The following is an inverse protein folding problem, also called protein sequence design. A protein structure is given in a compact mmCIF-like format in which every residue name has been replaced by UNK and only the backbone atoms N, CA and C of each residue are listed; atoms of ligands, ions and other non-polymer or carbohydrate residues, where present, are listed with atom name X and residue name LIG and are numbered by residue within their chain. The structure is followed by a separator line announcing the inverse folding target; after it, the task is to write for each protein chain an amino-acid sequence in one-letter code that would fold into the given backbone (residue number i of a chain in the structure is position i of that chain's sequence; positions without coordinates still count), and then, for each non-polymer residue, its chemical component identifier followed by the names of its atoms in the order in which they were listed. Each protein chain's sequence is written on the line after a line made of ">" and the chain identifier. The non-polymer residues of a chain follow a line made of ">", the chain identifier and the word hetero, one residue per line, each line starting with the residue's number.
data_IF_964623704803
#
_entry.id   IF_964623704803
#
_cell.length_a   1.000
_cell.length_b   1.000
_cell.length_c   1.000
_cell.angle_alpha   90.00
_cell.angle_beta   90.00
_cell.angle_gamma   90.00
#
_symmetry.space_group_name_H-M   'P 1'
#
loop_
_entity.id
_entity.type
_entity.pdbx_description
1 polymer ?
#
# COMPACT_ATOMS: atom_id res chain seq x y z
N UNK A 1 9.92 6.56 -19.54
CA UNK A 1 9.51 6.68 -18.49
C UNK A 1 8.03 6.40 -18.94
N UNK A 2 7.69 4.63 -18.62
CA UNK A 2 6.54 4.27 -19.16
C UNK A 2 5.37 4.44 -18.56
N UNK A 3 4.64 5.05 -18.27
CA UNK A 3 3.28 5.42 -17.64
C UNK A 3 2.01 4.20 -17.54
N UNK A 4 2.14 3.01 -17.28
CA UNK A 4 0.98 2.58 -17.14
C UNK A 4 -0.34 2.68 -16.52
N UNK A 5 -0.63 3.43 -17.09
CA UNK A 5 -2.58 3.56 -16.27
C UNK A 5 -3.17 2.84 -17.08
N UNK A 6 -3.94 1.51 -15.55
CA UNK A 6 -4.59 0.94 -16.09
C UNK A 6 -5.87 1.44 -15.67
N UNK A 7 -6.69 1.58 -16.51
CA UNK A 7 -8.26 1.88 -16.66
C UNK A 7 -9.41 1.44 -15.37
N UNK A 8 -10.00 1.63 -14.43
CA UNK A 8 -10.59 0.76 -14.06
C UNK A 8 -12.08 0.81 -14.87
N UNK A 9 -12.88 0.38 -15.13
CA UNK A 9 -14.13 -0.28 -15.97
C UNK A 9 -14.96 0.90 -16.06
N UNK A 10 -15.16 1.42 -14.53
CA UNK A 10 -16.19 2.75 -14.13
C UNK A 10 -15.60 3.66 -14.89
N UNK A 11 -14.73 4.47 -15.07
CA UNK A 11 -14.15 5.75 -15.73
C UNK A 11 -13.96 7.10 -14.37
N UNK A 12 -14.01 6.20 -13.80
CA UNK A 12 -13.61 7.62 -12.41
C UNK A 12 -12.43 6.62 -11.41
N UNK A 13 -11.55 7.11 -10.68
CA UNK A 13 -10.44 6.53 -10.19
C UNK A 13 -8.91 5.54 -10.46
N UNK A 14 -7.63 6.59 -10.61
CA UNK A 14 -7.02 6.00 -11.01
C UNK A 14 -6.68 5.00 -9.77
N UNK A 15 -6.31 3.77 -9.96
CA UNK A 15 -5.84 2.42 -9.33
C UNK A 15 -5.52 3.08 -8.22
N UNK A 16 -5.91 2.55 -6.68
CA UNK A 16 -5.36 3.23 -5.88
C UNK A 16 -3.73 2.81 -5.46
N UNK A 17 -3.39 1.66 -6.15
CA UNK A 17 -1.58 1.47 -6.44
C UNK A 17 -0.91 2.00 -7.47
N UNK A 18 0.12 3.02 -7.10
CA UNK A 18 1.13 3.38 -8.44
C UNK A 18 2.66 2.65 -7.85
N UNK A 19 3.26 3.10 -8.60
CA UNK A 19 5.16 2.67 -8.70
C UNK A 19 5.62 4.18 -8.68
N UNK A 20 6.86 4.37 -8.01
CA UNK A 20 7.48 5.54 -8.04
C UNK A 20 8.82 5.14 -7.56
N UNK A 21 9.79 4.56 -8.97
CA UNK A 21 10.63 4.49 -8.61
C UNK A 21 10.90 2.75 -8.07
N UNK A 22 11.50 2.50 -7.05
CA UNK A 22 11.59 1.59 -6.15
C UNK A 22 10.33 1.43 -4.81
N UNK A 23 9.46 2.27 -4.99
CA UNK A 23 8.31 2.26 -4.31
C UNK A 23 6.88 1.65 -4.80
N UNK A 24 6.28 1.29 -3.92
CA UNK A 24 4.89 0.42 -4.06
C UNK A 24 3.75 2.00 -2.96
N UNK A 25 3.16 2.49 -4.19
CA UNK A 25 1.78 3.66 -3.00
C UNK A 25 0.94 3.03 -3.60
N UNK A 26 0.69 2.97 -2.53
CA UNK A 26 -1.24 2.44 -1.82
C UNK A 26 -1.68 3.92 -1.58
N UNK A 27 -2.83 4.51 -2.21
CA UNK A 27 -3.48 5.70 -1.41
C UNK A 27 -4.92 4.67 -0.91
N UNK A 28 -4.88 5.17 0.36
CA UNK A 28 -5.52 4.56 1.36
C UNK A 28 -7.37 4.84 1.13
N UNK A 29 -8.18 4.58 0.53
CA UNK A 29 -9.45 4.88 0.76
C UNK A 29 -10.51 3.83 1.28
N UNK A 30 -10.87 2.57 1.74
CA UNK A 30 -11.12 2.20 2.72
C UNK A 30 -11.47 1.93 3.70
N UNK A 31 -13.21 2.01 3.64
CA UNK A 31 -13.82 2.65 4.82
C UNK A 31 -13.65 1.40 5.65
N UNK A 32 -13.47 -0.21 5.27
CA UNK A 32 -13.08 -1.08 6.21
C UNK A 32 -12.02 -1.45 7.00
N UNK A 33 -10.96 -0.95 6.21
CA UNK A 33 -9.52 -0.55 7.15
C UNK A 33 -9.84 0.01 8.72
N UNK A 34 -11.11 0.93 8.28
CA UNK A 34 -11.17 2.03 8.82
C UNK A 34 -11.84 1.91 10.51
N UNK A 35 -12.61 0.58 10.48
CA UNK A 35 -13.49 0.03 11.22
C UNK A 35 -12.81 -0.19 12.75
N UNK A 36 -11.58 -0.46 12.62
CA UNK A 36 -10.37 -0.94 13.76
C UNK A 36 -9.45 0.39 13.78
N UNK A 37 -8.99 0.64 13.01
CA UNK A 37 -7.98 1.34 12.61
C UNK A 37 -6.47 0.65 13.11
N UNK A 38 -6.60 -0.76 13.27
CA UNK A 38 -5.35 -1.31 13.86
C UNK A 38 -4.68 -1.68 12.66
N UNK A 39 -4.67 -2.07 10.57
CA UNK A 39 -3.92 -2.73 10.21
C UNK A 39 -4.57 -2.22 8.81
N UNK A 40 -3.79 -1.72 8.03
CA UNK A 40 -3.94 -1.95 6.78
C UNK A 40 -3.43 -2.80 5.47
N UNK A 41 -4.08 -3.16 4.77
CA UNK A 41 -3.81 -4.10 3.41
C UNK A 41 -2.93 -3.62 2.34
N UNK A 42 -2.67 -4.42 1.84
CA UNK A 42 -2.21 -4.57 0.30
C UNK A 42 -2.50 -5.77 -0.34
N UNK A 43 -3.51 -6.23 -1.71
CA UNK A 43 -3.70 -6.83 -2.21
C UNK A 43 -2.75 -7.74 -2.94
N UNK A 44 -2.96 -9.33 -2.64
CA UNK A 44 -1.95 -10.07 -2.31
C UNK A 44 -1.20 -10.12 -3.88
N UNK A 45 -2.38 -9.94 -4.89
CA UNK A 45 -1.68 -10.01 -6.37
C UNK A 45 -0.62 -8.87 -7.01
N UNK A 46 -1.52 -7.66 -6.47
CA UNK A 46 -0.77 -6.37 -6.31
C UNK A 46 0.63 -6.69 -5.66
N UNK A 47 1.04 -7.25 -4.60
CA UNK A 47 1.95 -7.56 -3.60
C UNK A 47 3.22 -7.92 -4.72
N UNK A 48 2.32 -9.54 -5.53
CA UNK A 48 2.97 -10.43 -6.07
C UNK A 48 4.08 -10.08 -7.33
N UNK A 49 3.44 -9.60 -7.55
CA UNK A 49 3.46 -8.84 -9.20
C UNK A 49 4.52 -7.43 -8.56
N UNK A 50 5.02 -6.84 -7.39
CA UNK A 50 5.77 -5.95 -7.40
C UNK A 50 6.88 -6.24 -6.24
N UNK A 51 7.06 -7.26 -5.87
CA UNK A 51 7.62 -7.78 -4.63
C UNK A 51 9.06 -7.48 -5.14
N UNK A 52 9.52 -8.38 -6.12
CA UNK A 52 11.25 -8.08 -7.01
C UNK A 52 11.04 -6.93 -6.77
N UNK A 53 11.13 -5.60 -7.28
CA UNK A 53 11.11 -4.58 -7.55
C UNK A 53 11.14 -3.17 -6.91
N UNK A 54 10.62 -3.83 -5.79
CA UNK A 54 9.99 -2.64 -4.70
C UNK A 54 10.80 -2.85 -3.30
N UNK A 55 11.45 -1.68 -3.00
CA UNK A 55 11.97 -1.57 -1.44
C UNK A 55 11.60 -1.01 -0.56
N UNK A 56 10.53 -0.47 -0.93
CA UNK A 56 9.79 0.56 0.15
C UNK A 56 8.02 0.55 -0.80
N UNK A 57 7.30 0.49 0.57
CA UNK A 57 5.89 0.51 0.42
C UNK A 57 5.17 1.64 0.88
N UNK A 58 4.68 2.64 0.57
CA UNK A 58 3.92 4.11 0.86
C UNK A 58 2.61 3.74 1.10
N UNK A 59 1.86 4.23 2.03
CA UNK A 59 0.32 4.97 2.84
C UNK A 59 0.52 6.24 2.45
N UNK A 60 -0.93 6.51 1.60
CA UNK A 60 -1.66 7.70 1.58
C UNK A 60 -2.80 7.35 2.13
N UNK A 61 -3.17 8.53 3.61
CA UNK A 61 -4.06 8.41 4.05
C UNK A 61 -4.89 9.48 3.76
N UNK A 62 -6.48 9.97 3.98
CA UNK A 62 -7.16 10.98 3.26
C UNK A 62 -6.72 12.04 4.20
N UNK A 63 -6.14 12.05 4.96
CA UNK A 63 -5.90 13.20 6.32
C UNK A 63 -4.42 13.86 5.64
N UNK A 64 -4.04 13.17 4.66
CA UNK A 64 -2.17 13.66 3.82
C UNK A 64 -1.63 13.36 5.06
N UNK A 65 -1.72 12.24 6.05
CA UNK A 65 -0.35 11.60 6.50
C UNK A 65 -0.20 10.86 5.26
N UNK A 66 1.68 10.49 5.60
CA UNK A 66 1.75 9.25 4.61
C UNK A 66 2.68 8.38 5.37
N UNK A 67 2.94 7.05 5.61
CA UNK A 67 3.15 5.95 6.18
C UNK A 67 3.99 5.25 5.86
N UNK A 68 5.11 4.40 5.71
CA UNK A 68 5.91 3.62 5.27
C UNK A 68 6.49 2.33 6.16
N UNK A 69 6.62 1.48 5.25
CA UNK A 69 7.10 0.16 5.51
C UNK A 69 8.36 -0.43 4.38
N UNK A 70 9.23 -1.00 4.69
CA UNK A 70 10.23 -1.84 4.07
C UNK A 70 9.42 -2.89 3.27
N UNK A 71 9.83 -3.20 1.89
CA UNK A 71 9.29 -4.50 1.05
C UNK A 71 9.55 -5.50 2.08
N UNK A 72 11.00 -5.58 2.33
CA UNK A 72 11.53 -7.03 3.56
C UNK A 72 10.54 -6.81 4.50
N UNK A 73 10.66 -5.45 5.55
CA UNK A 73 9.73 -5.45 6.72
C UNK A 73 8.38 -5.92 6.88
N UNK A 74 7.68 -5.53 4.83
CA UNK A 74 6.03 -5.86 5.29
C UNK A 74 6.43 -7.69 4.53
N UNK A 75 7.00 -8.11 3.73
CA UNK A 75 6.99 -9.56 3.72
C UNK A 75 6.87 -10.36 5.58
N UNK A 76 7.74 -9.80 6.30
CA UNK A 76 8.13 -10.22 7.38
C UNK A 76 6.89 -10.21 8.64
N UNK A 77 5.95 -9.14 8.30
CA UNK A 77 5.05 -8.86 9.32
C UNK A 77 3.99 -8.92 9.30
N UNK A 78 3.35 -8.59 7.85
CA UNK A 78 2.15 -9.54 6.58
C UNK A 78 1.42 -10.51 7.09
N UNK A 79 0.15 -10.80 7.10
CA UNK A 79 -0.17 -12.09 7.02
C UNK A 79 -1.44 -11.92 6.10
N UNK A 80 -1.66 -12.92 5.51
CA UNK A 80 -3.28 -13.28 4.78
C UNK A 80 -4.32 -13.14 5.17
N UNK A 81 -5.17 -12.03 5.20
CA UNK A 81 -6.41 -12.54 6.13
C UNK A 81 -7.96 -12.58 4.78
N UNK A 82 -8.42 -14.02 4.73
CA UNK A 82 -9.16 -13.94 4.21
C UNK A 82 -10.35 -14.82 4.59
N UNK A 83 -11.81 -14.78 5.21
CA UNK A 83 -13.01 -15.76 5.52
C UNK A 83 -13.92 -15.13 5.66
N UNK A 84 -14.36 -14.07 5.19
CA UNK A 84 -15.41 -12.92 5.34
C UNK A 84 -15.78 -12.46 4.21
N UNK A 85 -16.62 -12.46 2.77
CA UNK A 85 -17.60 -12.05 1.88
C UNK A 85 -16.60 -10.69 1.13
N UNK A 86 -16.14 -11.24 -0.24
CA UNK A 86 -15.53 -11.44 -1.30
C UNK A 86 -14.61 -10.18 -1.76
N UNK A 87 -13.59 -10.09 -0.51
CA UNK A 87 -12.71 -8.99 -0.88
C UNK A 87 -11.54 -10.12 -1.65
N UNK A 88 -10.73 -9.93 -2.21
CA UNK A 88 -9.39 -10.21 -2.71
C UNK A 88 -8.45 -10.49 -1.80
N UNK A 89 -7.90 -11.51 -1.86
CA UNK A 89 -6.58 -12.03 -0.98
C UNK A 89 -5.92 -11.05 -0.19
N UNK A 90 -5.80 -10.46 0.59
CA UNK A 90 -5.40 -9.29 0.86
C UNK A 90 -4.48 -9.47 2.19
N UNK A 91 -3.14 -9.11 1.79
CA UNK A 91 -1.85 -8.89 3.20
C UNK A 91 -2.12 -7.91 3.71
N UNK A 92 -2.20 -7.65 5.42
CA UNK A 92 -2.32 -6.84 6.37
C UNK A 92 -0.81 -6.80 7.22
N UNK A 93 -0.82 -5.48 7.51
CA UNK A 93 0.14 -5.01 8.45
C UNK A 93 -0.45 -3.71 9.23
N UNK A 94 0.27 -4.09 10.80
CA UNK A 94 -0.64 -3.30 11.49
C UNK A 94 -0.04 -1.64 11.45
N UNK A 95 -0.82 -1.09 11.52
CA UNK A 95 -0.22 0.96 12.01
C UNK A 95 0.95 0.92 12.47
N UNK A 96 0.64 0.38 13.46
CA UNK A 96 1.86 0.59 14.50
C UNK A 96 3.49 0.22 14.05
N UNK A 97 3.36 -0.85 13.27
CA UNK A 97 4.65 -1.06 12.62
C UNK A 97 5.07 -0.35 11.37
N UNK A 98 3.80 0.93 10.92
CA UNK A 98 4.40 1.57 9.99
C UNK A 98 5.09 2.68 10.80
N UNK A 99 6.21 3.42 10.21
CA UNK A 99 6.95 4.65 10.05
C UNK A 99 6.01 6.08 9.61
N UNK A 100 5.54 6.78 10.40
CA UNK A 100 5.08 8.12 9.85
C UNK A 100 5.48 9.07 9.39
N UNK A 101 5.53 9.39 8.18
CA UNK A 101 6.35 10.28 7.50
C UNK A 101 5.93 11.98 7.75
N UNK A 102 6.64 12.61 8.53
CA UNK A 102 6.29 13.78 9.12
C UNK A 102 6.75 14.58 7.82
N UNK A 103 5.77 15.26 6.96
CA UNK A 103 6.15 16.14 5.90
C UNK A 103 7.40 16.39 5.20
N UNK A 104 7.56 15.39 4.06
CA UNK A 104 7.64 15.92 2.68
C UNK A 104 9.25 16.00 2.36
N UNK A 105 10.06 15.33 3.26
CA UNK A 105 11.46 14.92 3.23
C UNK A 105 12.11 13.88 2.64
N UNK A 106 12.54 13.87 1.47
CA UNK A 106 12.85 12.95 0.62
C UNK A 106 14.48 12.62 1.89
N UNK A 107 15.07 12.13 1.61
CA UNK A 107 16.14 10.95 0.95
C UNK A 107 16.05 9.73 0.84
N UNK A 108 15.53 8.83 -0.86
CA UNK A 108 15.78 7.45 -1.06
C UNK A 108 17.55 6.92 -1.07
N UNK A 109 18.45 7.90 -0.88
CA UNK A 109 19.95 7.61 -0.93
C UNK A 109 20.37 8.10 -0.19
N UNK A 110 21.56 7.64 0.70
CA UNK A 110 22.89 8.22 0.93
C UNK A 110 23.89 7.58 -0.25
#
# INVERSE_FOLDING_TARGET
>A
MTKIEVLSPSGSRASPYRTEGRTLVKRVHERHIFRLRQAIGIDETVWQDHRDRVNLIHFEFPDGSVREISADEFERKSFLHGDSVRFAVTRFIALADLTLVKDGMRSLFN
#
